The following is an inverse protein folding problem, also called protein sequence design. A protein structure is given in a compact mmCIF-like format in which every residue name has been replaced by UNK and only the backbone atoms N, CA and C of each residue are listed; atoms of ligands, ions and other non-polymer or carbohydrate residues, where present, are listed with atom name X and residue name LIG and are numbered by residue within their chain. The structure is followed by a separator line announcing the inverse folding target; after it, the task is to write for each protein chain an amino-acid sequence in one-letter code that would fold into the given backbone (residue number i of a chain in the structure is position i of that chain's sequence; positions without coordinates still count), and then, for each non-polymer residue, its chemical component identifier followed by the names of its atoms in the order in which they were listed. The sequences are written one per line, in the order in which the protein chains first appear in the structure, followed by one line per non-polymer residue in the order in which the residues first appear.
data_IF_894371892627
#
_entry.id   IF_894371892627
#
_cell.length_a   1.000
_cell.length_b   1.000
_cell.length_c   1.000
_cell.angle_alpha   90.00
_cell.angle_beta   90.00
_cell.angle_gamma   90.00
#
_symmetry.space_group_name_H-M   'P 1'
#
loop_
_entity.id
_entity.type
_entity.pdbx_description
1 polymer ?
#
# COMPACT_ATOMS: atom_id res chain seq x y z
N UNK A 1 -3.40 -3.30 -18.88
CA UNK A 1 -4.98 -2.45 -19.03
C UNK A 1 -5.50 -2.75 -20.66
N UNK A 2 -6.21 -2.54 -21.38
CA UNK A 2 -7.08 -2.64 -22.46
C UNK A 2 -7.43 -1.16 -22.89
N UNK A 3 -6.84 -0.72 -24.05
CA UNK A 3 -7.32 0.13 -24.81
C UNK A 3 -9.04 0.42 -24.66
N UNK A 4 -10.06 -0.47 -24.84
CA UNK A 4 -11.07 -0.51 -24.49
C UNK A 4 -10.78 -0.02 -23.21
N UNK A 5 -10.82 -0.18 -21.84
CA UNK A 5 -11.07 0.25 -20.59
C UNK A 5 -10.38 1.73 -20.53
N UNK A 6 -9.39 1.51 -21.24
CA UNK A 6 -9.15 3.36 -21.02
C UNK A 6 -9.82 4.75 -21.97
N UNK A 7 -10.45 3.59 -23.15
CA UNK A 7 -11.84 4.82 -23.63
C UNK A 7 -12.95 4.67 -22.82
N UNK A 8 -13.06 3.43 -22.05
CA UNK A 8 -14.44 3.61 -21.62
C UNK A 8 -14.36 4.65 -20.43
N UNK A 9 -13.09 4.62 -19.63
CA UNK A 9 -12.64 5.68 -17.97
C UNK A 9 -13.18 6.78 -19.06
N UNK A 10 -12.04 7.18 -19.88
CA UNK A 10 -12.03 8.56 -20.31
C UNK A 10 -12.87 9.30 -20.72
N UNK A 11 -14.06 9.26 -20.95
CA UNK A 11 -15.25 9.58 -21.84
C UNK A 11 -16.14 9.70 -20.68
N UNK A 12 -16.14 9.56 -20.00
CA UNK A 12 -16.97 9.49 -18.94
C UNK A 12 -16.63 10.66 -18.20
N UNK A 13 -15.54 11.50 -18.44
CA UNK A 13 -15.22 13.12 -18.20
C UNK A 13 -15.52 13.80 -19.75
N UNK A 14 -15.93 15.08 -18.70
CA UNK A 14 -16.46 16.29 -19.90
C UNK A 14 -14.95 16.60 -20.78
N UNK A 15 -15.13 17.00 -21.96
CA UNK A 15 -14.02 17.19 -22.67
C UNK A 15 -12.95 18.09 -22.43
N UNK A 16 -13.41 19.06 -21.38
CA UNK A 16 -12.58 19.91 -20.91
C UNK A 16 -12.00 19.64 -19.31
N UNK A 17 -11.73 18.34 -19.40
CA UNK A 17 -11.70 17.66 -17.88
C UNK A 17 -10.64 16.81 -18.60
N UNK A 18 -11.15 15.86 -19.66
CA UNK A 18 -9.80 14.82 -20.07
C UNK A 18 -8.10 15.09 -19.86
N UNK A 19 -7.99 16.19 -20.07
CA UNK A 19 -6.58 16.13 -19.90
C UNK A 19 -5.94 16.46 -18.54
N UNK A 20 -6.74 16.86 -17.61
CA UNK A 20 -6.54 16.43 -16.57
C UNK A 20 -6.18 14.93 -15.81
N UNK A 21 -7.26 14.38 -16.61
CA UNK A 21 -7.51 12.70 -16.52
C UNK A 21 -6.50 11.50 -16.69
N UNK A 22 -5.76 12.64 -18.12
CA UNK A 22 -4.52 12.12 -18.75
C UNK A 22 -3.37 12.38 -18.01
N UNK A 23 -3.12 13.54 -17.48
CA UNK A 23 -1.99 13.72 -16.75
C UNK A 23 -2.05 13.25 -15.41
N UNK A 24 -2.89 13.40 -14.45
CA UNK A 24 -2.73 12.28 -13.45
C UNK A 24 -2.26 10.80 -14.12
N UNK A 25 -3.34 10.16 -14.84
CA UNK A 25 -2.84 8.75 -15.46
C UNK A 25 -1.48 8.82 -15.84
N UNK A 26 -0.33 9.75 -16.74
CA UNK A 26 0.60 9.74 -16.85
C UNK A 26 1.76 9.69 -15.40
N UNK A 27 1.46 10.46 -14.38
CA UNK A 27 2.01 10.15 -13.14
C UNK A 27 2.09 8.34 -12.42
N UNK A 28 0.66 8.06 -12.81
CA UNK A 28 0.11 6.80 -12.17
C UNK A 28 0.92 5.80 -12.54
N UNK A 29 1.96 5.53 -11.51
CA UNK A 29 3.12 4.37 -11.16
C UNK A 29 2.13 2.36 -11.07
N UNK A 30 2.23 2.05 -12.16
CA UNK A 30 1.93 0.70 -12.36
C UNK A 30 2.56 -0.19 -12.24
N UNK A 31 2.67 -1.18 -11.47
CA UNK A 31 3.68 -2.15 -10.78
C UNK A 31 3.19 -3.37 -11.45
N UNK A 32 4.25 -4.45 -12.31
CA UNK A 32 3.47 -5.46 -12.90
C UNK A 32 3.99 -6.33 -11.65
N UNK A 33 3.60 -7.50 -11.97
CA UNK A 33 3.63 -9.06 -11.25
C UNK A 33 5.59 -8.97 -11.28
N UNK A 34 6.66 -8.71 -12.47
CA UNK A 34 8.12 -8.56 -11.91
C UNK A 34 8.53 -7.49 -11.41
N UNK A 35 7.68 -6.15 -11.19
CA UNK A 35 8.09 -5.37 -10.36
C UNK A 35 7.71 -5.49 -8.82
N UNK A 36 6.89 -5.84 -8.52
CA UNK A 36 6.26 -6.74 -7.21
C UNK A 36 7.27 -7.46 -6.71
N UNK A 37 7.50 -8.82 -7.03
CA UNK A 37 8.30 -9.10 -6.82
C UNK A 37 9.86 -8.72 -6.58
N UNK A 38 10.33 -7.91 -7.31
CA UNK A 38 11.68 -6.96 -7.68
C UNK A 38 11.51 -6.18 -6.12
N UNK A 39 10.37 -5.45 -5.58
CA UNK A 39 9.96 -4.73 -4.66
C UNK A 39 10.26 -5.54 -3.37
N UNK A 40 9.55 -6.78 -3.59
CA UNK A 40 9.89 -7.68 -2.64
C UNK A 40 11.32 -7.78 -1.74
N UNK A 41 11.52 -8.63 -2.98
CA UNK A 41 13.51 -8.56 -2.85
C UNK A 41 14.21 -7.28 -2.52
N UNK A 42 13.71 -6.48 -2.57
CA UNK A 42 14.65 -5.44 -2.35
C UNK A 42 14.34 -5.23 -0.62
N UNK A 43 12.93 -5.41 -0.37
CA UNK A 43 12.72 -5.43 0.91
C UNK A 43 13.69 -6.32 1.80
N UNK A 44 13.67 -7.50 1.09
CA UNK A 44 13.88 -8.78 2.04
C UNK A 44 15.79 -8.68 2.03
N UNK A 45 16.61 -8.18 0.99
CA UNK A 45 17.81 -7.92 1.28
C UNK A 45 18.11 -6.70 2.25
N UNK A 46 17.20 -6.10 2.65
CA UNK A 46 17.39 -4.68 3.51
C UNK A 46 17.56 -5.12 5.13
N UNK A 47 16.69 -5.99 5.37
CA UNK A 47 16.38 -6.82 6.63
C UNK A 47 17.60 -7.35 7.30
N UNK A 48 17.61 -7.03 8.75
CA UNK A 48 18.80 -7.52 9.19
C UNK A 48 18.60 -8.82 9.90
N UNK A 49 18.39 -9.95 8.90
CA UNK A 49 17.99 -11.24 9.00
C UNK A 49 19.58 -12.31 9.84
N UNK A 50 19.45 -12.55 10.62
CA UNK A 50 20.95 -13.42 11.05
C UNK A 50 20.63 -14.75 10.62
N UNK A 51 21.75 -15.64 10.37
CA UNK A 51 21.52 -17.10 9.61
C UNK A 51 20.72 -17.86 10.63
N UNK A 52 21.01 -17.58 12.23
CA UNK A 52 20.85 -18.38 13.19
C UNK A 52 19.84 -17.82 13.92
N UNK A 53 19.10 -16.97 13.52
CA UNK A 53 17.66 -16.36 14.58
C UNK A 53 16.51 -16.77 12.99
N UNK A 54 15.27 -17.39 14.21
CA UNK A 54 14.30 -17.53 13.24
C UNK A 54 13.16 -15.96 13.22
N UNK A 55 13.20 -15.80 11.97
CA UNK A 55 12.68 -14.58 11.15
C UNK A 55 11.08 -15.05 10.38
N UNK A 56 9.85 -14.58 11.00
CA UNK A 56 8.80 -15.11 10.68
C UNK A 56 8.09 -13.31 9.98
N UNK A 57 7.61 -13.91 9.07
CA UNK A 57 7.00 -12.69 7.81
C UNK A 57 5.24 -12.60 8.21
N UNK A 58 4.89 -11.83 8.36
CA UNK A 58 3.44 -11.77 8.58
C UNK A 58 2.54 -10.74 7.80
N UNK A 59 1.70 -10.82 7.24
CA UNK A 59 1.05 -10.10 6.20
C UNK A 59 0.10 -9.05 7.26
N UNK A 60 0.40 -7.58 6.90
CA UNK A 60 -0.13 -6.85 8.24
C UNK A 60 -1.91 -6.89 7.65
N UNK A 61 -2.72 -6.57 8.85
CA UNK A 61 -4.30 -6.35 9.10
C UNK A 61 -5.16 -7.71 8.97
N UNK A 62 -6.23 -7.70 8.57
CA UNK A 62 -7.46 -8.85 8.91
C UNK A 62 -7.93 -9.34 7.62
N UNK A 63 -8.33 -10.81 7.69
CA UNK A 63 -9.43 -10.81 6.84
C UNK A 63 -10.05 -10.76 5.49
N UNK A 64 -9.72 -9.45 5.10
CA UNK A 64 -10.25 -9.08 3.94
C UNK A 64 -9.72 -7.87 3.44
N UNK A 65 -8.69 -7.45 3.81
CA UNK A 65 -7.72 -6.48 3.55
C UNK A 65 -6.53 -7.15 2.48
N UNK A 66 -5.97 -5.80 1.23
CA UNK A 66 -4.81 -6.93 0.55
C UNK A 66 -3.69 -7.35 1.23
N UNK A 67 -3.78 -6.55 2.67
CA UNK A 67 -2.27 -7.31 3.42
C UNK A 67 -2.22 -8.46 3.61
N UNK A 68 -3.15 -9.43 3.64
CA UNK A 68 -3.17 -11.04 3.12
C UNK A 68 -2.90 -11.48 2.33
N UNK A 69 -2.57 -10.68 1.03
CA UNK A 69 -2.28 -11.20 -0.38
C UNK A 69 -0.47 -10.81 -0.22
N UNK A 70 -0.38 -10.31 0.38
CA UNK A 70 1.05 -9.93 0.22
C UNK A 70 2.28 -10.72 0.51
N UNK A 71 2.42 -11.95 1.60
CA UNK A 71 2.83 -13.35 1.64
C UNK A 71 2.96 -13.96 0.97
N UNK A 72 1.89 -13.76 -0.18
CA UNK A 72 2.30 -14.69 -1.89
C UNK A 72 3.60 -13.94 -2.67
N UNK A 73 2.97 -13.01 -3.13
CA UNK A 73 4.62 -12.52 -3.79
C UNK A 73 5.73 -12.22 -3.61
N UNK A 74 5.41 -11.86 -1.88
CA UNK A 74 6.89 -11.72 -0.71
C UNK A 74 7.07 -12.71 -1.06
N UNK A 75 6.59 -14.46 -1.17
CA UNK A 75 7.43 -15.49 -0.85
C UNK A 75 8.25 -15.98 -3.03
N UNK A 76 7.33 -15.21 -3.84
CA UNK A 76 7.98 -15.70 -4.86
C UNK A 76 8.82 -14.63 -5.57
N UNK A 77 9.06 -13.31 -4.68
CA UNK A 77 10.42 -12.46 -4.87
C UNK A 77 11.22 -12.91 -4.46
N UNK A 78 11.56 -13.54 -2.93
CA UNK A 78 12.14 -13.85 -2.14
C UNK A 78 12.86 -15.51 -2.80
N UNK A 79 12.45 -16.02 -3.19
CA UNK A 79 12.92 -17.43 -2.99
C UNK A 79 13.59 -17.50 -4.04
N UNK A 80 14.07 -16.66 -5.40
CA UNK A 80 15.35 -16.97 -6.27
C UNK A 80 16.26 -16.26 -6.29
N UNK A 81 16.52 -15.62 -4.79
CA UNK A 81 17.32 -14.93 -4.30
C UNK A 81 18.41 -15.52 -3.31
N UNK A 82 19.98 -15.66 -3.67
CA UNK A 82 21.18 -16.03 -3.40
C UNK A 82 21.21 -15.93 -1.56
N UNK A 83 20.72 -14.48 -1.21
CA UNK A 83 20.18 -14.20 0.47
C UNK A 83 19.23 -15.64 0.93
N UNK A 84 18.40 -15.74 0.12
CA UNK A 84 16.95 -16.75 0.36
C UNK A 84 17.49 -17.87 0.51
N UNK A 85 18.37 -18.47 -0.45
CA UNK A 85 19.27 -19.95 -0.34
C UNK A 85 20.27 -19.66 0.96
N UNK A 86 21.24 -18.75 1.05
CA UNK A 86 22.06 -18.82 1.98
C UNK A 86 21.02 -18.82 3.53
N UNK A 87 19.92 -18.14 3.87
CA UNK A 87 19.52 -18.18 4.90
C UNK A 87 18.34 -19.44 5.54
N UNK A 88 17.98 -20.18 4.08
CA UNK A 88 17.10 -20.78 4.36
C UNK A 88 17.23 -22.20 3.62
N UNK A 89 18.64 -23.10 2.79
CA UNK A 89 18.52 -24.17 2.54
C UNK A 89 18.22 -25.06 2.66
N UNK A 90 18.23 -25.53 4.55
CA UNK A 90 17.93 -26.59 5.13
C UNK A 90 16.40 -26.22 5.41
N UNK A 91 15.49 -25.09 5.50
CA UNK A 91 14.23 -24.91 5.54
C UNK A 91 13.51 -23.84 5.06
N UNK A 92 12.07 -24.12 4.81
CA UNK A 92 11.64 -22.74 4.47
C UNK A 92 11.28 -21.68 5.23
N UNK A 93 11.25 -20.45 4.61
CA UNK A 93 10.43 -19.35 5.64
C UNK A 93 9.41 -19.31 6.29
N UNK A 94 9.31 -19.06 6.96
CA UNK A 94 7.78 -19.17 7.70
C UNK A 94 7.19 -18.03 7.69
N UNK A 95 5.86 -17.88 6.41
CA UNK A 95 5.39 -16.91 6.09
C UNK A 95 3.62 -17.26 6.26
N UNK A 96 3.18 -16.24 6.81
CA UNK A 96 1.88 -16.09 7.18
C UNK A 96 0.80 -14.74 7.05
N UNK A 97 -0.37 -15.28 6.44
CA UNK A 97 -1.41 -14.32 6.15
C UNK A 97 -1.37 -12.98 7.06
N UNK A 98 -1.92 -13.57 8.26
CA UNK A 98 -1.89 -12.44 9.53
C UNK A 98 -1.05 -13.35 10.83
N UNK A 99 -1.37 -12.37 11.48
CA UNK A 99 -1.02 -13.03 13.11
C UNK A 99 -1.56 -13.62 14.28
N UNK A 100 -2.78 -13.73 13.51
CA UNK A 100 -3.67 -14.88 14.28
C UNK A 100 -3.22 -16.16 13.82
N UNK A 101 -3.21 -16.70 12.60
CA UNK A 101 -2.83 -17.50 11.99
C UNK A 101 -1.26 -18.37 12.87
N UNK A 102 -0.83 -17.34 12.66
CA UNK A 102 1.08 -17.83 12.93
C UNK A 102 0.72 -18.19 14.79
N UNK A 103 0.15 -17.57 15.75
CA UNK A 103 -0.17 -17.58 16.95
C UNK A 103 -1.59 -18.81 17.35
N UNK A 104 -1.72 -19.17 16.03
CA UNK A 104 -3.34 -20.56 16.30
C UNK A 104 -1.89 -21.71 16.05
N UNK A 105 -1.04 -21.61 15.20
CA UNK A 105 0.05 -22.28 14.85
C UNK A 105 1.47 -22.72 15.32
N UNK A 106 1.99 -21.60 15.96
CA UNK A 106 3.32 -21.70 16.78
C UNK A 106 2.81 -21.87 18.40
N UNK A 107 2.66 -22.49 18.64
CA UNK A 107 1.99 -22.71 20.64
C UNK A 107 3.37 -22.44 21.57
N UNK A 108 4.57 -23.07 20.23
CA UNK A 108 5.66 -23.33 21.42
C UNK A 108 6.93 -22.77 21.26
N UNK A 109 6.97 -21.94 19.72
CA UNK A 109 8.10 -21.54 19.76
C UNK A 109 8.06 -20.41 18.96
N UNK A 110 8.18 -19.22 20.12
CA UNK A 110 8.49 -18.19 19.31
C UNK A 110 9.37 -17.36 18.83
N UNK A 111 9.29 -16.65 17.49
CA UNK A 111 10.57 -16.22 16.46
C UNK A 111 11.36 -14.83 17.29
N UNK A 112 12.61 -14.99 16.99
CA UNK A 112 13.42 -13.80 17.31
C UNK A 112 13.21 -12.89 16.07
N UNK A 113 12.67 -12.91 15.37
CA UNK A 113 12.06 -11.41 14.78
C UNK A 113 11.08 -11.64 13.84
N UNK A 114 10.37 -10.66 13.59
CA UNK A 114 8.77 -10.43 12.97
C UNK A 114 9.03 -9.07 12.03
N UNK A 115 8.53 -10.17 10.63
CA UNK A 115 8.59 -8.59 9.60
C UNK A 115 6.99 -8.41 9.29
N UNK A 116 6.05 -7.29 9.55
CA UNK A 116 5.23 -7.64 9.13
C UNK A 116 4.85 -6.64 7.24
N UNK A 117 4.29 -7.43 6.90
CA UNK A 117 4.38 -6.66 5.61
C UNK A 117 2.92 -6.26 4.85
N UNK A 118 3.45 -4.94 4.34
CA UNK A 118 2.57 -4.11 3.74
C UNK A 118 2.53 -3.98 2.77
N UNK A 119 1.34 -3.58 1.39
CA UNK A 119 1.66 -3.00 0.38
C UNK A 119 2.36 -1.31 0.15
N UNK A 120 1.63 -0.28 1.26
CA UNK A 120 1.84 0.90 0.94
C UNK A 120 2.05 1.46 2.28
N UNK A 121 2.63 2.32 2.50
CA UNK A 121 2.91 3.63 3.83
C UNK A 121 2.51 4.82 3.39
N UNK A 122 1.26 4.85 3.37
CA UNK A 122 0.81 6.48 2.93
C UNK A 122 1.32 7.32 3.88
N UNK A 123 -0.01 7.71 4.91
CA UNK A 123 -0.23 8.88 6.07
C UNK A 123 0.42 7.89 7.53
N UNK A 124 0.30 6.50 7.30
CA UNK A 124 0.82 5.63 8.67
C UNK A 124 -0.21 5.44 9.78
N UNK A 125 -0.86 5.83 9.47
CA UNK A 125 -1.86 5.56 10.57
C UNK A 125 -2.53 4.39 10.60
N UNK A 126 -2.95 3.43 9.60
CA UNK A 126 -3.43 2.02 9.58
C UNK A 126 -2.31 1.69 10.16
N UNK A 127 -1.23 1.90 9.67
CA UNK A 127 0.14 0.49 10.35
C UNK A 127 0.10 0.36 11.83
N UNK A 128 0.05 2.32 12.78
CA UNK A 128 0.29 2.54 13.53
C UNK A 128 -1.13 1.70 14.55
N UNK A 129 -2.06 1.68 13.84
CA UNK A 129 -3.17 1.38 14.59
C UNK A 129 -3.13 -0.35 14.68
N UNK A 130 -3.01 -1.02 13.84
CA UNK A 130 -2.53 -2.65 13.25
C UNK A 130 -1.71 -3.06 14.28
N UNK A 131 -0.32 -2.10 14.20
CA UNK A 131 0.49 -2.85 15.11
C UNK A 131 0.22 -2.45 16.95
N UNK A 132 -0.05 -1.41 17.10
CA UNK A 132 -0.49 -1.33 18.39
C UNK A 132 -1.89 -2.20 18.77
N UNK A 133 -2.45 -2.62 17.90
CA UNK A 133 -3.54 -3.50 18.00
C UNK A 133 -3.13 -5.00 18.60
N UNK A 134 -1.70 -5.40 18.00
CA UNK A 134 -1.15 -6.67 17.66
C UNK A 134 -0.40 -6.46 19.11
N UNK A 135 0.35 -5.75 19.36
CA UNK A 135 1.26 -5.79 20.89
C UNK A 135 -0.12 -5.40 21.80
N UNK A 136 -1.21 -4.93 21.84
CA UNK A 136 -2.14 -5.10 22.95
C UNK A 136 -2.48 -6.51 22.84
N UNK A 137 -2.99 -7.56 21.83
CA UNK A 137 -3.36 -8.66 22.10
C UNK A 137 -2.32 -10.09 22.38
N UNK A 138 -1.09 -9.84 22.14
CA UNK A 138 -0.01 -10.52 21.77
C UNK A 138 1.28 -10.13 22.69
N UNK A 139 1.45 -10.23 23.95
CA UNK A 139 2.21 -9.91 24.71
C UNK A 139 4.15 -10.61 24.69
N UNK A 140 3.84 -11.47 23.50
CA UNK A 140 5.28 -11.76 23.07
C UNK A 140 6.48 -11.10 22.16
N UNK A 141 5.29 -10.20 21.34
CA UNK A 141 5.49 -8.76 20.59
C UNK A 141 6.89 -8.02 21.36
N UNK A 142 6.32 -7.97 22.79
CA UNK A 142 7.47 -7.20 23.62
C UNK A 142 8.71 -7.43 23.68
N UNK A 143 9.45 -9.40 23.35
CA UNK A 143 10.00 -9.77 23.64
C UNK A 143 11.28 -10.16 21.73
N UNK A 144 10.81 -9.41 20.88
CA UNK A 144 11.03 -9.76 19.65
C UNK A 144 11.53 -8.58 19.03
N UNK A 145 12.33 -8.64 18.13
CA UNK A 145 12.75 -7.77 16.85
C UNK A 145 11.44 -7.60 16.00
N UNK A 146 10.72 -6.34 15.58
CA UNK A 146 9.91 -6.15 14.86
C UNK A 146 10.14 -5.45 13.84
N UNK A 147 10.14 -5.72 12.67
CA UNK A 147 10.25 -4.67 11.30
C UNK A 147 9.03 -4.68 10.44
N UNK A 148 8.39 -3.40 9.97
CA UNK A 148 7.47 -3.43 8.71
C UNK A 148 8.49 -3.61 7.56
N UNK A 149 8.03 -4.59 6.67
CA UNK A 149 8.59 -4.56 5.47
C UNK A 149 7.44 -3.78 4.32
N UNK A 150 7.40 -3.14 3.12
CA UNK A 150 7.08 -2.45 3.24
C UNK A 150 7.39 -2.30 1.02
N UNK A 151 6.29 -2.26 -0.09
CA UNK A 151 6.98 -1.91 -0.81
C UNK A 151 7.33 -0.80 -1.20
N UNK A 152 6.45 0.46 -1.35
CA UNK A 152 5.79 1.59 -1.25
C UNK A 152 6.14 2.40 0.16
N UNK A 153 6.51 3.65 0.37
CA UNK A 153 6.12 4.27 1.61
C UNK A 153 6.46 5.88 1.30
N UNK A 154 5.72 6.65 1.75
CA UNK A 154 6.08 8.47 1.91
C UNK A 154 6.81 8.18 3.25
N UNK A 155 8.02 8.99 2.86
CA UNK A 155 8.89 9.71 3.87
C UNK A 155 8.19 9.84 5.19
N UNK A 156 7.07 10.88 5.12
CA UNK A 156 6.50 10.83 6.24
C UNK A 156 5.81 10.59 6.91
N UNK A 157 4.98 9.53 6.10
CA UNK A 157 4.49 7.80 6.70
C UNK A 157 5.30 7.25 7.39
N UNK A 158 6.73 6.70 6.95
CA UNK A 158 7.61 5.87 7.49
C UNK A 158 8.08 6.80 8.40
N UNK A 159 8.21 8.06 8.74
CA UNK A 159 8.56 8.76 10.17
C UNK A 159 7.75 8.67 11.35
N UNK A 160 6.15 9.09 10.71
CA UNK A 160 4.86 8.39 11.68
C UNK A 160 5.04 7.39 12.34
N UNK A 161 5.10 6.36 11.53
CA UNK A 161 5.34 4.58 11.97
C UNK A 161 6.57 4.86 13.29
N UNK A 162 7.43 5.06 13.26
CA UNK A 162 8.67 4.82 13.50
C UNK A 162 8.86 5.82 14.65
N UNK A 163 8.37 6.89 14.99
CA UNK A 163 7.99 7.52 16.13
C UNK A 163 6.74 7.00 17.09
N UNK A 164 5.60 6.86 15.87
CA UNK A 164 4.38 6.13 16.92
C UNK A 164 4.42 4.87 17.94
N UNK A 165 5.59 4.10 17.14
CA UNK A 165 5.88 2.48 17.59
C UNK A 165 7.28 2.87 18.07
N UNK A 166 7.88 3.60 18.48
CA UNK A 166 9.34 4.02 19.27
C UNK A 166 8.90 2.69 20.60
N UNK A 167 10.15 1.85 20.33
CA UNK A 167 9.96 0.62 21.44
C UNK A 167 9.09 -0.26 21.19
N UNK A 168 8.03 -0.11 20.20
CA UNK A 168 7.45 -1.71 19.53
C UNK A 168 8.07 -2.24 18.15
N UNK A 169 8.24 -1.24 17.20
CA UNK A 169 8.74 -1.34 15.63
C UNK A 169 10.28 -1.27 16.06
N UNK A 170 11.14 -1.74 15.64
CA UNK A 170 12.47 -1.68 15.09
C UNK A 170 13.13 -0.57 14.26
N UNK A 171 12.23 -1.10 13.19
CA UNK A 171 12.50 0.13 12.09
C UNK A 171 11.51 -0.52 10.71
N UNK A 172 11.12 0.67 9.62
CA UNK A 172 10.48 0.31 8.49
C UNK A 172 11.71 0.19 7.11
N UNK A 173 11.32 -0.86 7.05
CA UNK A 173 12.41 -1.24 5.61
C UNK A 173 11.31 -0.77 4.35
N UNK A 174 11.58 0.43 3.34
CA UNK A 174 10.74 0.38 2.31
C UNK A 174 11.57 0.08 1.10
N UNK A 175 10.99 -0.60 -0.24
CA UNK A 175 12.12 -0.95 -1.02
C UNK A 175 11.82 0.40 -1.70
N UNK A 176 10.65 1.22 -2.09
CA UNK A 176 10.80 2.74 -2.63
C UNK A 176 10.09 3.58 -1.41
N UNK A 177 10.64 4.73 -1.26
CA UNK A 177 10.37 6.03 -0.68
C UNK A 177 9.77 7.30 -1.40
N UNK A 178 8.51 7.50 -1.32
CA UNK A 178 8.13 8.72 -2.18
C UNK A 178 8.31 9.58 -0.98
N UNK A 179 8.54 10.82 -1.84
CA UNK A 179 8.86 12.04 -1.18
C UNK A 179 7.64 13.02 -1.25
N UNK A 180 6.86 14.24 -0.96
CA UNK A 180 6.06 14.90 -0.82
C UNK A 180 5.79 15.29 -2.37
N UNK A 181 6.75 15.67 -3.17
CA UNK A 181 6.61 16.12 -4.54
C UNK A 181 5.74 14.62 -5.21
N UNK A 182 6.03 13.20 -4.79
CA UNK A 182 5.32 12.35 -5.22
C UNK A 182 3.87 12.22 -5.70
N UNK A 183 3.13 12.86 -4.65
CA UNK A 183 1.98 13.22 -4.48
C UNK A 183 1.73 13.88 -5.42
N UNK A 184 0.36 13.28 -5.88
CA UNK A 184 -0.99 13.78 -7.15
C UNK A 184 -0.97 14.93 -7.33
N UNK A 185 -1.09 16.00 -6.05
CA UNK A 185 -1.43 17.43 -6.26
C UNK A 185 -0.62 18.25 -5.68
N UNK A 186 0.82 17.70 -4.89
CA UNK A 186 1.81 18.37 -4.71
C UNK A 186 2.23 19.77 -5.44
N UNK A 187 2.18 20.77 -5.21
CA UNK A 187 2.63 21.85 -5.87
C UNK A 187 4.46 21.62 -6.35
N UNK A 188 5.19 20.55 -6.47
CA UNK A 188 6.36 19.91 -6.57
C UNK A 188 6.24 18.99 -7.42
N UNK A 189 4.76 18.64 -7.53
CA UNK A 189 5.06 16.99 -8.74
C UNK A 189 5.03 17.77 -9.99
N UNK A 190 5.84 17.22 -10.86
CA UNK A 190 6.69 17.87 -12.39
C UNK A 190 5.18 17.47 -13.18
N UNK A 191 4.08 17.39 -12.99
CA UNK A 191 2.77 16.63 -13.73
C UNK A 191 1.75 18.55 -13.98
N UNK A 192 2.24 19.69 -13.12
CA UNK A 192 1.66 20.86 -12.83
C UNK A 192 2.51 21.46 -13.02
N UNK A 193 2.69 22.83 -13.92
CA UNK A 193 3.86 23.86 -14.11
C UNK A 193 3.63 24.70 -13.13
N UNK A 194 2.25 25.07 -12.26
CA UNK A 194 1.91 25.93 -11.34
C UNK A 194 0.88 25.28 -10.20
N UNK A 195 1.74 26.18 -8.45
CA UNK A 195 0.66 25.71 -7.80
C UNK A 195 -1.41 25.78 -7.50
N UNK A 196 -1.29 26.94 -8.72
CA UNK A 196 -3.05 27.46 -8.69
C UNK A 196 -3.19 25.98 -9.83
N UNK A 197 -2.43 25.44 -10.15
CA UNK A 197 -3.19 24.31 -11.61
C UNK A 197 -3.38 23.25 -10.65
N UNK A 198 -2.38 22.65 -9.99
CA UNK A 198 -2.24 21.48 -9.04
C UNK A 198 -3.43 21.41 -7.96
N UNK A 199 -3.50 22.63 -7.51
CA UNK A 199 -5.29 23.22 -6.39
C UNK A 199 -6.02 22.89 -7.04
N UNK A 200 -6.38 23.34 -8.73
CA UNK A 200 -7.70 23.46 -9.29
C UNK A 200 -7.90 21.65 -9.71
N UNK A 201 -6.58 21.24 -10.21
CA UNK A 201 -7.01 19.17 -10.26
C UNK A 201 -7.57 18.73 -9.39
N UNK A 202 -6.46 19.25 -7.74
CA UNK A 202 -7.04 18.17 -6.86
C UNK A 202 -8.58 18.70 -6.42
N UNK A 203 -8.87 19.81 -6.32
CA UNK A 203 -10.56 20.37 -6.29
C UNK A 203 -11.53 19.46 -7.18
N UNK A 204 -11.24 19.21 -8.54
CA UNK A 204 -11.56 18.60 -9.28
C UNK A 204 -11.56 16.99 -9.62
N UNK A 205 -10.35 16.61 -8.83
CA UNK A 205 -10.39 14.86 -8.20
C UNK A 205 -11.50 14.98 -6.89
N UNK A 206 -11.40 15.55 -6.11
CA UNK A 206 -11.52 15.62 -5.05
C UNK A 206 -13.38 15.45 -5.08
N UNK A 207 -13.42 16.21 -6.41
CA UNK A 207 -15.07 15.97 -6.54
C UNK A 207 -15.71 15.00 -7.11
N UNK A 208 -14.66 14.13 -7.59
CA UNK A 208 -15.30 12.98 -8.28
C UNK A 208 -15.20 11.99 -7.22
N UNK A 209 -13.76 12.23 -6.66
CA UNK A 209 -13.69 10.81 -5.54
C UNK A 209 -14.89 10.58 -4.52
N UNK A 210 -15.13 12.34 -4.06
CA UNK A 210 -16.32 12.15 -3.11
C UNK A 210 -17.32 11.40 -3.57
N UNK A 211 -18.07 11.19 -5.20
CA UNK A 211 -19.75 11.09 -5.58
C UNK A 211 -19.50 9.72 -5.73
N UNK A 212 -17.52 9.02 -5.90
CA UNK A 212 -17.50 7.71 -6.14
C UNK A 212 -17.71 6.99 -5.25
N UNK A 213 -17.16 7.85 -3.78
CA UNK A 213 -17.28 7.05 -2.57
C UNK A 213 -18.82 7.14 -1.83
N UNK A 214 -19.78 7.78 -2.33
CA UNK A 214 -21.15 8.22 -1.70
C UNK A 214 -21.47 6.68 -1.41
N UNK A 215 -21.92 6.46 -0.11
CA UNK A 215 -22.31 5.45 -0.09
C UNK A 215 -21.55 4.12 0.43
N UNK A 216 -20.12 4.32 0.62
CA UNK A 216 -19.66 3.04 0.69
C UNK A 216 -19.14 2.91 2.24
N UNK A 217 -19.77 2.53 3.28
CA UNK A 217 -19.43 2.48 4.15
C UNK A 217 -18.11 2.25 4.96
N UNK A 218 -17.10 1.96 4.52
CA UNK A 218 -15.72 1.72 4.42
C UNK A 218 -15.17 2.82 4.64
N UNK A 219 -15.51 3.91 3.84
CA UNK A 219 -14.56 5.34 3.54
C UNK A 219 -15.77 6.19 4.00
N UNK A 220 -15.05 7.26 4.33
CA UNK A 220 -15.43 8.93 4.74
C UNK A 220 -15.11 9.69 3.42
N UNK A 221 -16.69 10.11 2.68
CA UNK A 221 -15.85 10.51 1.14
C UNK A 221 -15.29 11.94 1.54
N UNK A 222 -15.62 12.86 2.16
CA UNK A 222 -14.74 14.44 2.69
C UNK A 222 -13.06 13.99 3.01
N UNK A 223 -13.07 13.03 3.49
CA UNK A 223 -11.59 12.70 4.03
C UNK A 223 -10.92 11.93 2.77
N UNK A 224 -11.73 10.83 2.03
CA UNK A 224 -10.78 9.69 1.77
C UNK A 224 -11.15 10.01 -0.13
N UNK A 225 -12.17 10.98 -0.48
CA UNK A 225 -11.57 11.45 -1.76
C UNK A 225 -10.40 11.79 -2.60
N UNK A 226 -9.42 11.63 -2.00
CA UNK A 226 -8.04 11.70 -2.52
C UNK A 226 -7.14 10.85 -2.37
N UNK A 227 -8.14 9.64 -1.71
CA UNK A 227 -7.29 8.66 -0.88
C UNK A 227 -7.35 7.97 0.15
N UNK A 228 -7.13 7.32 0.59
CA UNK A 228 -7.27 7.16 2.29
C UNK A 228 -6.61 8.25 2.82
N UNK A 229 -7.04 8.89 3.93
CA UNK A 229 -6.63 10.16 4.49
C UNK A 229 -6.19 11.25 3.55
N UNK A 230 -6.14 10.84 2.49
CA UNK A 230 -5.74 12.44 1.84
C UNK A 230 -4.59 12.03 1.38
N UNK A 231 -4.31 11.18 0.99
CA UNK A 231 -2.74 10.68 0.85
C UNK A 231 -2.06 10.80 -0.87
N UNK A 232 -3.36 11.10 -1.76
CA UNK A 232 -3.09 11.76 -3.35
C UNK A 232 -1.86 10.66 -3.68
N UNK A 233 -1.59 9.05 -3.55
CA UNK A 233 -1.02 8.14 -4.05
C UNK A 233 -1.74 8.28 -5.53
N UNK A 234 -0.08 7.78 -6.09
CA UNK A 234 -0.45 7.49 -7.56
C UNK A 234 0.67 6.13 -7.90
N UNK A 235 -0.51 5.07 -7.39
CA UNK A 235 0.30 3.49 -7.33
C UNK A 235 -1.06 2.90 -7.69
N UNK A 236 -0.39 1.53 -8.74
CA UNK A 236 -1.35 0.51 -8.34
C UNK A 236 -0.52 -0.82 -8.64
N UNK A 237 -1.22 -2.08 -7.66
CA UNK A 237 -0.11 -3.07 -8.13
C UNK A 237 -1.25 -3.93 -9.32
N UNK A 238 -0.29 -5.10 -9.93
CA UNK A 238 -1.20 -5.26 -10.97
C UNK A 238 -1.78 -6.37 -10.05
N UNK A 239 -1.82 -7.04 -8.83
CA UNK A 239 -3.40 -7.95 -8.07
C UNK A 239 -4.57 -7.01 -7.36
N UNK A 240 -3.95 -5.36 -6.79
CA UNK A 240 -5.17 -4.27 -6.19
C UNK A 240 -4.47 -2.56 -6.17
N UNK A 241 -5.31 -2.18 -6.32
CA UNK A 241 -4.95 -0.60 -6.15
C UNK A 241 -5.25 -0.04 -4.78
N UNK A 242 -3.89 0.39 -3.85
CA UNK A 242 -3.93 0.74 -2.82
C UNK A 242 -5.02 1.81 -2.50
N UNK A 243 -5.66 1.75 -1.02
CA UNK A 243 -6.68 3.11 -0.96
C UNK A 243 -6.15 4.51 -0.78
N UNK A 244 -4.83 4.00 -0.56
CA UNK A 244 -4.44 5.68 -0.83
C UNK A 244 -4.09 6.15 -1.73
N UNK A 245 -4.66 5.46 -3.56
CA UNK A 245 -4.26 6.19 -4.40
C UNK A 245 -5.79 6.56 -4.90
N UNK A 246 -6.16 7.76 -5.82
CA UNK A 246 -7.42 8.29 -6.27
C UNK A 246 -8.37 7.50 -6.85
N UNK A 247 -9.43 7.28 -6.23
CA UNK A 247 -10.85 6.73 -6.28
C UNK A 247 -11.30 6.95 -7.73
N UNK A 248 -11.05 8.11 -8.32
CA UNK A 248 -11.40 7.91 -9.25
C UNK A 248 -10.52 7.06 -10.24
N UNK A 249 -9.42 6.15 -10.24
CA UNK A 249 -8.75 5.11 -11.08
C UNK A 249 -9.62 3.73 -10.57
N UNK A 250 -10.27 3.55 -9.43
CA UNK A 250 -10.20 2.17 -8.87
C UNK A 250 -11.67 2.04 -7.62
N UNK A 251 -12.49 3.04 -7.68
CA UNK A 251 -13.50 2.67 -6.82
C UNK A 251 -14.65 2.73 -8.03
N UNK A 252 -15.46 2.30 -8.46
CA UNK A 252 -17.05 1.79 -8.81
C UNK A 252 -18.19 2.89 -8.11
N UNK A 253 -19.18 3.49 -8.76
CA UNK A 253 -19.81 4.25 -7.85
C UNK A 253 -20.78 4.87 -8.90
N UNK A 254 -20.80 6.19 -8.33
CA UNK A 254 -21.83 7.56 -9.42
C UNK A 254 -21.59 8.02 -9.11
N UNK A 255 -21.52 9.22 -10.34
CA UNK A 255 -20.52 10.40 -10.63
C UNK A 255 -21.63 11.17 -11.65
N UNK A 256 -21.26 12.85 -11.97
CA UNK A 256 -22.15 13.43 -12.77
C UNK A 256 -23.71 13.00 -12.72
N UNK A 257 -24.03 13.36 -12.03
CA UNK A 257 -25.83 13.10 -12.04
C UNK A 257 -25.77 11.71 -12.02
N UNK A 258 -25.40 11.29 -11.26
CA UNK A 258 -26.06 9.92 -10.39
C UNK A 258 -25.48 8.36 -12.14
N UNK A 259 -24.40 8.98 -12.95
CA UNK A 259 -24.40 8.20 -13.74
C UNK A 259 -23.17 7.06 -12.79
N UNK A 260 -23.52 5.66 -13.90
CA UNK A 260 -22.58 4.79 -13.32
C UNK A 260 -21.12 5.06 -13.49
N UNK A 261 -20.51 4.96 -12.47
CA UNK A 261 -18.61 5.36 -13.11
C UNK A 261 -17.90 4.12 -13.00
N UNK A 262 -17.37 3.59 -13.88
CA UNK A 262 -16.54 2.75 -14.45
C UNK A 262 -15.15 3.11 -13.74
N UNK A 263 -14.94 2.61 -13.07
CA UNK A 263 -12.92 2.68 -12.27
C UNK A 263 -12.33 2.05 -13.63
N UNK A 264 -11.17 2.61 -14.21
CA UNK A 264 -9.55 2.16 -14.92
C UNK A 264 -9.01 1.25 -14.50
N UNK A 265 -8.75 1.24 -13.40
CA UNK A 265 -8.52 -0.68 -12.50
C UNK A 265 -9.32 -1.11 -11.93
N UNK A 266 -10.23 -2.19 -12.11
CA UNK A 266 -10.61 -2.85 -10.91
C UNK A 266 -9.89 -3.39 -9.42
N UNK A 267 -10.67 -3.30 -8.59
CA UNK A 267 -9.87 -3.14 -7.35
C UNK A 267 -11.00 -4.46 -6.87
N UNK A 268 -10.34 -5.33 -6.51
CA UNK A 268 -10.62 -6.80 -5.48
C UNK A 268 -11.00 -6.24 -4.32
N UNK A 269 -12.06 -5.96 -3.61
CA UNK A 269 -12.40 -5.82 -2.47
C UNK A 269 -12.80 -6.87 -1.56
#
# INVERSE_FOLDING_TARGET
MSAARFHDWILQFPEGERLLACRLLSALKIYDEEDVRSLWASVFKQLPLPVKRDAVFIGLGHGAKSGRHNPYPFRQGISRLPEYESLYSEREAKIFPDIAEFNETSQYEKPSIIVFLDDIVGGGSQAVKYINNYFSNYDWLNNVDVYLGVMVAFRTGIEKVEKALKGKVTKVIAAQIFEESDRAFSPNNPIWSTSEEANAAAEWAKRIGHEVLMGKEQYTPDQDALGWEGCQALVAFYYNVPNNTLPLFWSDGKCNGNEAWKPLIERFE
#
